data_IF_308297839892
#
_entry.id   IF_308297839892
#
_cell.length_a   1.000
_cell.length_b   1.000
_cell.length_c   1.000
_cell.angle_alpha   90.00
_cell.angle_beta   90.00
_cell.angle_gamma   90.00
#
_symmetry.space_group_name_H-M   'P 1'
#
loop_
_entity.id
_entity.type
_entity.pdbx_description
1 polymer ?
#
# COMPACT_ATOMS: atom_id res chain seq x y z
N UNK A 1 1.53 -4.98 -7.21
CA UNK A 1 0.86 -4.51 -6.09
C UNK A 1 2.10 -3.45 -5.31
N UNK A 2 2.20 -2.73 -4.50
CA UNK A 2 2.55 -1.99 -3.35
C UNK A 2 1.92 -1.65 -2.24
N UNK A 3 2.38 -1.51 -1.38
CA UNK A 3 1.76 -1.63 -0.49
C UNK A 3 2.52 -0.82 0.50
N UNK A 4 2.03 0.22 1.45
CA UNK A 4 2.68 0.97 2.81
C UNK A 4 1.72 0.19 3.66
N UNK A 5 2.22 -0.56 4.28
CA UNK A 5 1.63 -1.23 5.44
C UNK A 5 1.37 -0.06 6.41
N UNK A 6 1.71 0.97 6.88
CA UNK A 6 1.89 2.54 8.60
C UNK A 6 0.55 2.83 7.54
N UNK A 7 0.45 3.65 6.20
CA UNK A 7 -0.65 3.79 5.80
C UNK A 7 -1.62 3.52 5.70
N UNK A 8 -1.60 2.16 5.67
CA UNK A 8 -3.21 1.78 5.85
C UNK A 8 -3.13 1.59 7.26
N UNK A 9 -2.63 1.29 7.90
CA UNK A 9 -2.99 1.06 9.70
C UNK A 9 -3.48 2.13 10.34
N UNK A 10 -3.57 3.12 10.14
CA UNK A 10 -3.75 4.68 11.05
C UNK A 10 -5.11 5.26 9.97
N UNK A 11 -5.53 5.88 10.98
CA UNK A 11 -7.17 6.94 10.23
C UNK A 11 -7.22 7.86 11.62
N UNK A 12 -7.62 9.24 10.79
CA UNK A 12 -7.20 10.49 11.84
C UNK A 12 -6.12 10.37 12.67
N UNK A 13 -4.94 10.39 12.14
CA UNK A 13 -3.78 10.41 12.36
C UNK A 13 -3.78 9.23 13.82
N UNK A 14 -4.58 8.26 13.92
CA UNK A 14 -4.57 7.41 15.13
C UNK A 14 -4.19 5.88 14.48
N UNK A 15 -3.35 4.91 14.76
CA UNK A 15 -3.98 3.52 14.43
C UNK A 15 -4.52 2.95 14.43
N UNK A 16 -5.49 2.46 13.91
CA UNK A 16 -6.32 1.41 14.34
C UNK A 16 -6.15 0.05 15.19
N UNK A 17 -6.49 -0.58 16.09
CA UNK A 17 -6.34 -1.61 16.77
C UNK A 17 -6.25 -3.15 15.41
N UNK A 18 -5.57 -3.98 16.57
CA UNK A 18 -5.31 -4.71 15.52
C UNK A 18 -6.47 -5.66 14.74
N UNK A 19 -7.45 -5.63 15.37
CA UNK A 19 -8.48 -6.43 14.51
C UNK A 19 -9.25 -5.99 13.58
N UNK A 20 -9.01 -4.59 13.15
CA UNK A 20 -9.61 -3.66 12.32
C UNK A 20 -8.23 -3.62 11.06
N UNK A 21 -7.15 -3.22 11.87
CA UNK A 21 -5.72 -3.51 10.91
C UNK A 21 -5.75 -5.06 10.34
N UNK A 22 -6.26 -6.12 10.86
CA UNK A 22 -6.13 -7.41 10.05
C UNK A 22 -7.16 -7.32 8.57
N UNK A 23 -8.33 -7.09 9.20
CA UNK A 23 -9.61 -6.92 8.15
C UNK A 23 -9.23 -5.95 7.03
N UNK A 24 -8.22 -4.66 7.36
CA UNK A 24 -8.43 -3.43 5.98
C UNK A 24 -6.82 -4.68 5.46
N UNK A 25 -5.84 -5.45 6.02
CA UNK A 25 -4.58 -5.53 4.86
C UNK A 25 -5.55 -7.08 4.01
N UNK A 26 -6.76 -8.03 4.65
CA UNK A 26 -7.01 -8.64 4.09
C UNK A 26 -7.71 -8.36 3.21
N UNK A 27 -8.83 -7.01 2.98
CA UNK A 27 -9.61 -6.36 2.17
C UNK A 27 -8.67 -5.35 1.01
N UNK A 28 -7.56 -5.48 1.50
CA UNK A 28 -6.41 -4.77 0.42
C UNK A 28 -6.14 -5.68 -0.30
N UNK A 29 -5.55 -6.75 -0.11
CA UNK A 29 -5.70 -7.94 -0.85
C UNK A 29 -6.17 -8.58 -1.19
N UNK A 30 -7.56 -8.63 -0.87
CA UNK A 30 -8.66 -9.13 -1.82
C UNK A 30 -9.28 -8.30 -3.07
N UNK A 31 -9.39 -7.27 -2.53
CA UNK A 31 -9.40 -5.88 -3.37
C UNK A 31 -8.44 -6.08 -4.92
N UNK A 32 -7.40 -6.52 -4.38
CA UNK A 32 -6.12 -6.29 -5.80
C UNK A 32 -6.56 -7.65 -6.28
N UNK A 33 -7.20 -8.65 -5.96
CA UNK A 33 -7.12 -9.35 -6.94
C UNK A 33 -6.00 -10.55 -6.91
N UNK A 34 -5.92 -11.41 -7.50
CA UNK A 34 -3.92 -11.69 -7.95
C UNK A 34 -3.82 -11.59 -8.88
N UNK A 35 -2.09 -10.53 -7.86
CA UNK A 35 -1.68 -10.34 -8.53
C UNK A 35 -0.10 -10.65 -8.89
N UNK A 36 0.73 -10.43 -10.14
CA UNK A 36 1.94 -11.42 -10.37
C UNK A 36 2.97 -10.88 -9.51
N UNK A 37 3.18 -10.06 -8.48
CA UNK A 37 4.12 -9.42 -7.92
C UNK A 37 3.04 -8.26 -6.52
N UNK A 38 3.71 -8.65 -5.67
CA UNK A 38 3.27 -8.19 -4.38
C UNK A 38 4.65 -7.71 -3.20
N UNK A 39 4.46 -6.06 -2.81
CA UNK A 39 6.05 -5.84 -2.29
C UNK A 39 5.05 -5.08 -0.96
N UNK A 40 5.68 -5.28 0.21
CA UNK A 40 4.75 -4.73 1.32
C UNK A 40 5.90 -3.86 2.19
N UNK A 41 6.07 -2.78 2.83
CA UNK A 41 6.70 -2.05 3.15
C UNK A 41 6.55 -1.19 4.43
N UNK A 42 7.02 -1.16 5.68
CA UNK A 42 6.63 -0.72 6.78
C UNK A 42 7.72 -0.87 7.67
N UNK A 43 7.70 -0.10 8.97
CA UNK A 43 8.55 -0.75 10.32
C UNK A 43 8.11 -1.95 10.84
N UNK A 44 8.52 -2.36 11.63
CA UNK A 44 8.43 -3.63 12.78
C UNK A 44 7.41 -3.40 13.71
N UNK A 45 6.97 -2.57 14.00
CA UNK A 45 5.90 -2.40 14.79
C UNK A 45 4.65 -2.30 14.05
N UNK A 46 4.93 -2.42 12.90
CA UNK A 46 3.29 -2.78 11.73
C UNK A 46 3.45 -3.88 11.24
N UNK A 47 4.25 -4.64 10.95
CA UNK A 47 4.39 -5.82 10.81
C UNK A 47 4.63 -6.87 12.06
N UNK A 48 5.02 -6.94 13.28
CA UNK A 48 4.69 -8.14 14.23
C UNK A 48 2.95 -8.32 15.07
N UNK A 49 2.28 -7.59 14.60
CA UNK A 49 1.33 -8.35 14.71
C UNK A 49 0.50 -8.70 13.86
N UNK A 50 0.96 -8.59 12.53
CA UNK A 50 0.59 -9.44 11.39
C UNK A 50 0.86 -10.08 10.73
N UNK A 51 2.12 -10.46 11.02
CA UNK A 51 3.00 -11.35 10.12
C UNK A 51 2.58 -12.86 10.01
N UNK A 52 1.97 -13.58 10.84
CA UNK A 52 0.84 -14.64 10.69
C UNK A 52 -0.23 -14.44 9.82
N UNK A 53 -0.90 -13.45 9.58
CA UNK A 53 -1.91 -12.90 8.27
C UNK A 53 -1.22 -13.09 6.87
N UNK A 54 0.27 -12.07 7.39
CA UNK A 54 0.69 -12.18 6.39
C UNK A 54 1.23 -13.07 5.67
N UNK A 55 1.93 -14.03 6.28
CA UNK A 55 1.91 -15.40 5.86
C UNK A 55 1.19 -16.39 5.65
N UNK A 56 0.24 -16.23 5.90
CA UNK A 56 -0.53 -17.53 5.31
C UNK A 56 -1.84 -16.68 4.19
N UNK A 57 -1.55 -15.57 3.37
CA UNK A 57 -1.44 -14.99 1.98
C UNK A 57 -0.19 -14.94 1.32
N UNK A 58 0.89 -16.06 2.17
CA UNK A 58 1.79 -16.30 0.77
C UNK A 58 2.75 -14.86 0.24
N UNK A 59 2.93 -13.72 1.49
CA UNK A 59 3.16 -12.67 0.65
C UNK A 59 4.96 -12.59 0.71
N UNK A 60 5.45 -13.49 0.05
CA UNK A 60 7.53 -12.84 0.11
C UNK A 60 7.22 -12.25 -1.32
N UNK A 61 8.33 -11.33 -1.26
CA UNK A 61 8.96 -10.54 -0.23
C UNK A 61 8.24 -8.88 0.37
N UNK A 62 8.15 -9.04 1.77
CA UNK A 62 8.39 -7.72 2.54
C UNK A 62 9.49 -6.75 3.21
N UNK A 63 9.86 -6.41 3.30
CA UNK A 63 10.90 -4.94 3.61
C UNK A 63 9.94 -4.68 4.63
N UNK A 64 11.68 -4.23 6.23
CA UNK A 64 11.45 -3.69 7.58
C UNK A 64 12.22 -2.67 6.92
N UNK A 65 11.59 -1.78 6.99
CA UNK A 65 12.34 0.10 6.87
C UNK A 65 12.65 0.32 8.71
N UNK A 66 13.55 1.11 8.41
CA UNK A 66 13.99 2.05 9.86
C UNK A 66 12.90 3.09 9.72
N UNK A 67 12.60 3.47 11.15
CA UNK A 67 11.80 4.48 11.34
C UNK A 67 12.46 5.47 10.60
N UNK A 68 12.33 6.24 9.53
CA UNK A 68 12.95 7.35 9.20
C UNK A 68 12.10 7.96 8.01
N UNK A 69 11.49 9.66 8.16
CA UNK A 69 11.12 9.94 7.10
C UNK A 69 11.05 9.62 5.79
N UNK A 70 9.71 9.26 5.11
CA UNK A 70 9.70 8.85 3.48
C UNK A 70 10.66 7.67 2.91
N UNK A 71 10.72 6.96 4.40
CA UNK A 71 11.58 5.42 3.73
C UNK A 71 11.13 4.31 3.29
N UNK A 72 9.67 4.28 3.70
CA UNK A 72 8.66 3.35 3.07
C UNK A 72 8.11 3.83 1.80
N UNK A 73 7.88 4.76 1.67
CA UNK A 73 7.67 5.39 0.22
C UNK A 73 8.58 5.67 -0.65
N UNK A 74 10.26 5.93 -0.66
CA UNK A 74 10.84 5.95 -1.42
C UNK A 74 11.48 4.54 -1.71
N UNK A 75 11.48 3.27 -0.78
CA UNK A 75 11.34 2.02 -1.08
C UNK A 75 10.94 1.54 -1.83
N UNK A 76 8.95 1.89 -2.03
CA UNK A 76 7.96 1.18 -2.80
C UNK A 76 7.82 2.19 -3.87
N UNK A 77 8.71 3.33 -4.13
CA UNK A 77 8.78 3.73 -5.57
C UNK A 77 9.89 3.29 -6.38
N UNK A 78 10.95 3.25 -5.77
CA UNK A 78 12.20 2.18 -6.22
C UNK A 78 11.57 1.02 -7.06
N UNK A 79 11.07 0.23 -6.03
CA UNK A 79 10.47 -1.10 -6.28
C UNK A 79 9.66 -0.89 -7.50
N UNK A 80 8.28 0.10 -7.72
CA UNK A 80 7.58 0.52 -8.73
C UNK A 80 8.20 0.75 -10.29
N UNK A 81 9.48 1.40 -9.70
CA UNK A 81 9.93 1.98 -11.05
C UNK A 81 10.95 0.94 -11.76
N UNK A 82 11.57 0.02 -10.98
CA UNK A 82 12.20 -1.33 -11.13
C UNK A 82 11.11 -2.22 -12.15
N UNK A 83 10.12 -2.15 -11.34
CA UNK A 83 8.75 -3.52 -12.14
C UNK A 83 8.47 -3.17 -13.52
N UNK A 84 8.39 -1.64 -13.40
CA UNK A 84 7.92 -0.75 -14.35
C UNK A 84 9.12 -0.88 -15.97
N UNK A 85 9.98 -0.91 -15.28
CA UNK A 85 10.98 -1.07 -16.26
C UNK A 85 11.51 -2.61 -16.81
N UNK A 86 10.84 -3.55 -16.14
CA UNK A 86 10.58 -4.99 -16.63
C UNK A 86 9.56 -5.39 -16.99
N UNK A 87 8.46 -4.64 -17.69
CA UNK A 87 7.60 -4.30 -18.43
C UNK A 87 6.24 -4.86 -17.53
N UNK A 88 5.79 -4.30 -16.48
CA UNK A 88 5.15 -4.33 -15.65
C UNK A 88 4.45 -3.51 -16.16
N UNK A 89 2.84 -2.74 -16.48
CA UNK A 89 1.98 -1.48 -17.12
C UNK A 89 1.34 -1.06 -15.77
N UNK A 90 0.35 -2.14 -15.20
CA UNK A 90 -0.67 -1.84 -14.34
C UNK A 90 -0.29 -2.14 -13.17
N UNK A 91 -0.51 -0.98 -12.34
CA UNK A 91 -0.20 -0.73 -10.79
C UNK A 91 -1.03 -1.45 -9.94
N UNK A 92 -1.44 -1.61 -8.44
CA UNK A 92 -2.32 -1.02 -7.85
C UNK A 92 -1.20 -0.83 -6.89
N UNK A 93 -1.54 0.55 -5.94
CA UNK A 93 -0.67 1.50 -4.31
C UNK A 93 -2.10 0.93 -3.77
N UNK A 94 -1.20 0.61 -2.52
CA UNK A 94 -2.31 0.78 -1.54
C UNK A 94 -1.25 1.68 -0.62
N UNK A 95 -1.57 3.07 -0.37
CA UNK A 95 -1.13 4.65 -0.45
C UNK A 95 -2.04 5.57 0.02
N UNK A 96 -1.96 6.73 0.84
CA UNK A 96 -2.49 7.47 0.40
C UNK A 96 -1.79 8.98 0.60
N UNK A 97 -0.39 8.77 0.62
CA UNK A 97 0.76 10.11 0.11
C UNK A 97 0.81 10.87 -0.78
N UNK A 98 0.87 11.79 -1.32
CA UNK A 98 1.06 12.58 -1.80
C UNK A 98 2.15 12.60 -2.59
N UNK A 99 3.13 11.79 -2.18
CA UNK A 99 4.31 11.42 -2.90
C UNK A 99 4.82 9.94 -4.20
N UNK A 100 3.40 9.46 -3.94
CA UNK A 100 3.23 8.26 -5.03
C UNK A 100 2.23 9.23 -6.12
N UNK A 101 1.96 10.22 -6.40
CA UNK A 101 1.64 11.11 -7.46
C UNK A 101 2.33 10.98 -8.76
N UNK A 102 3.17 11.36 -8.59
CA UNK A 102 4.29 11.50 -10.36
C UNK A 102 4.16 10.11 -10.81
N UNK A 103 4.53 8.90 -9.85
CA UNK A 103 4.39 7.39 -10.74
C UNK A 103 2.71 7.22 -10.37
N UNK A 104 1.47 7.42 -10.29
CA UNK A 104 0.97 6.72 -10.58
C UNK A 104 0.31 7.95 -11.85
N UNK A 105 0.83 9.12 -11.71
CA UNK A 105 0.96 10.06 -13.43
C UNK A 105 1.09 9.18 -14.78
N UNK A 106 2.74 8.38 -14.33
CA UNK A 106 3.61 8.04 -15.41
C UNK A 106 2.58 6.52 -15.66
N UNK A 107 2.04 6.01 -15.03
CA UNK A 107 1.93 4.04 -15.07
C UNK A 107 0.42 4.11 -14.24
N UNK A 108 -0.29 3.21 -15.63
CA UNK A 108 -1.68 3.25 -14.83
C UNK A 108 -1.66 2.56 -13.36
N UNK A 109 -2.38 3.64 -12.95
CA UNK A 109 -2.40 3.12 -11.87
C UNK A 109 -3.89 2.88 -10.44
N UNK A 110 -4.15 2.09 -10.27
CA UNK A 110 -5.37 2.44 -8.92
C UNK A 110 -4.52 1.77 -7.44
N UNK A 111 -5.66 3.23 -7.26
CA UNK A 111 -5.36 2.99 -5.74
C UNK A 111 -6.19 2.83 -4.74
N UNK A 112 -5.75 1.52 -3.84
CA UNK A 112 -7.07 1.08 -2.55
C UNK A 112 -6.44 1.84 -1.35
N UNK A 113 -7.33 2.18 -0.84
CA UNK A 113 -7.24 2.93 0.25
C UNK A 113 -8.68 2.93 1.63
N UNK A 114 -8.27 2.88 2.97
CA UNK A 114 -9.25 2.78 3.42
C UNK A 114 -10.32 3.55 3.55
N UNK A 115 -10.11 4.87 3.06
CA UNK A 115 -10.76 6.32 2.99
C UNK A 115 -10.05 7.39 1.97
N UNK A 116 -11.36 8.03 1.42
CA UNK A 116 -11.05 8.69 0.92
C UNK A 116 -10.54 10.37 1.58
N UNK A 117 -11.20 10.11 2.91
CA UNK A 117 -9.84 11.23 3.85
C UNK A 117 -8.75 10.76 4.24
N UNK A 118 -8.13 11.47 3.92
CA UNK A 118 -6.52 11.96 4.19
C UNK A 118 -6.07 11.08 2.78
N UNK A 119 -6.45 10.79 1.99
CA UNK A 119 -6.05 10.49 0.59
C UNK A 119 -5.51 11.73 0.01
N UNK A 120 -3.90 11.74 -0.55
CA UNK A 120 -3.53 13.21 -1.12
C UNK A 120 -4.74 13.68 -2.42
N UNK A 121 -5.27 14.80 -2.55
CA UNK A 121 -5.79 15.08 -3.57
C UNK A 121 -5.34 14.18 -5.06
N UNK A 122 -3.33 15.28 -5.11
CA UNK A 122 -2.53 15.29 -6.03
C UNK A 122 -2.36 13.46 -6.55
N UNK A 123 -2.91 12.18 -5.56
CA UNK A 123 -2.58 11.46 -5.75
C UNK A 123 -4.21 10.50 -6.22
N UNK A 124 -4.77 10.96 -5.51
CA UNK A 124 -6.19 11.06 -6.32
C UNK A 124 -6.55 11.06 -7.73
N UNK A 125 -6.23 12.46 -8.30
CA UNK A 125 -6.15 13.34 -9.31
C UNK A 125 -5.01 12.45 -10.37
N UNK A 126 -4.04 11.60 -10.07
CA UNK A 126 -2.93 10.99 -11.36
C UNK A 126 -3.76 9.45 -11.17
N UNK A 127 -4.17 9.23 -10.22
CA UNK A 127 -5.04 7.41 -10.24
C UNK A 127 -5.65 7.39 -11.55
N UNK A 128 -6.01 6.17 -12.35
CA UNK A 128 -6.15 5.45 -13.25
C UNK A 128 -7.68 4.97 -12.48
N UNK A 129 -7.84 4.75 -11.46
CA UNK A 129 -8.97 4.25 -10.32
C UNK A 129 -8.61 4.75 -8.77
N UNK A 130 -9.55 5.16 -8.06
CA UNK A 130 -9.40 4.79 -6.82
C UNK A 130 -10.58 3.87 -5.87
N UNK A 131 -9.89 2.95 -5.09
CA UNK A 131 -10.94 1.91 -4.51
C UNK A 131 -10.71 2.30 -3.06
N UNK A 132 -11.93 2.55 -2.63
CA UNK A 132 -12.24 2.69 -1.27
C UNK A 132 -13.05 1.59 -0.49
N UNK A 133 -12.21 0.89 0.46
CA UNK A 133 -12.25 -0.47 0.92
C UNK A 133 -13.52 0.20 1.92
N UNK A 134 -14.55 -1.21 1.72
CA UNK A 134 -15.48 -1.25 3.07
C UNK A 134 -14.87 -2.10 3.80
N UNK A 135 -14.11 -1.84 4.87
CA UNK A 135 -14.03 -2.25 5.91
C UNK A 135 -14.57 -1.99 7.35
N UNK A 136 -15.33 -2.75 7.70
CA UNK A 136 -16.54 -2.54 8.84
C UNK A 136 -15.74 -2.29 10.20
#
# INVERSE_FOLDING_TARGET
>A
MLIDLENMLYERSRRVDDARAAKRIEAILDTAGPVQHTFVVGGQWAFIPHVALLAARSLPPFELVRPAPDSADRVLLDRGEFLASTGYTDFFIASRDRIFAPFASSYRTTVITPSRRGLSRALEDAAAEVIVLTCG
#
